data_IF_697116425187
#
_entry.id   IF_697116425187
#
_cell.length_a   1.000
_cell.length_b   1.000
_cell.length_c   1.000
_cell.angle_alpha   90.00
_cell.angle_beta   90.00
_cell.angle_gamma   90.00
#
_symmetry.space_group_name_H-M   'P 1'
#
loop_
_entity.id
_entity.type
_entity.pdbx_description
1 polymer ?
#
# COMPACT_ATOMS: atom_id res chain seq x y z
N UNK A 1 -3.20 -22.19 -18.02
CA UNK A 1 -2.95 -20.92 -16.83
C UNK A 1 -3.15 -19.83 -18.18
N UNK A 2 -4.10 -18.85 -17.83
CA UNK A 2 -3.54 -17.71 -18.54
C UNK A 2 -2.52 -17.36 -17.64
N UNK A 3 -1.49 -16.44 -18.33
CA UNK A 3 -0.82 -15.87 -17.84
C UNK A 3 0.06 -14.27 -18.93
N UNK A 4 -0.56 -13.34 -17.34
CA UNK A 4 -0.61 -11.83 -17.96
C UNK A 4 0.85 -11.11 -17.44
N UNK A 5 1.35 -10.35 -18.60
CA UNK A 5 2.40 -9.61 -18.03
C UNK A 5 2.21 -8.48 -17.31
N UNK A 6 3.64 -8.43 -16.67
CA UNK A 6 2.62 -6.66 -15.60
C UNK A 6 4.01 -6.68 -14.94
N UNK A 7 4.24 -5.28 -13.90
CA UNK A 7 5.06 -5.12 -13.05
C UNK A 7 4.74 -5.38 -11.91
N UNK A 8 5.87 -5.35 -11.07
CA UNK A 8 5.79 -6.00 -9.76
C UNK A 8 5.69 -4.49 -8.85
N UNK A 9 4.86 -4.35 -8.18
CA UNK A 9 4.29 -3.36 -7.06
C UNK A 9 5.44 -2.86 -5.58
N UNK A 10 6.19 -3.99 -5.97
CA UNK A 10 6.64 -4.71 -4.08
C UNK A 10 8.19 -3.81 -3.69
N UNK A 11 8.37 -2.69 -4.70
CA UNK A 11 9.67 -1.22 -4.51
C UNK A 11 9.56 -0.37 -5.88
N UNK A 12 10.58 0.06 -5.82
CA UNK A 12 10.74 1.23 -6.80
C UNK A 12 10.96 0.37 -8.21
N UNK A 13 12.03 -0.57 -8.05
CA UNK A 13 12.45 -0.96 -9.19
C UNK A 13 11.50 -1.64 -10.37
N UNK A 14 10.41 -1.74 -10.14
CA UNK A 14 9.06 -1.60 -11.05
C UNK A 14 9.49 -3.10 -11.80
N UNK A 15 10.18 -4.05 -11.60
CA UNK A 15 10.52 -5.38 -12.40
C UNK A 15 9.66 -6.29 -13.11
N UNK A 16 9.85 -6.33 -14.46
CA UNK A 16 8.48 -7.15 -15.16
C UNK A 16 8.33 -8.03 -14.77
N UNK A 17 7.20 -8.48 -14.56
CA UNK A 17 6.68 -9.94 -13.97
C UNK A 17 5.55 -10.34 -15.08
N UNK A 18 5.59 -12.12 -14.85
CA UNK A 18 4.38 -13.21 -15.50
C UNK A 18 4.05 -13.19 -14.54
N UNK A 19 2.84 -13.06 -14.14
CA UNK A 19 1.49 -13.69 -13.21
C UNK A 19 0.33 -14.07 -13.98
N UNK A 20 0.99 -15.59 -13.36
CA UNK A 20 -0.07 -16.70 -13.27
C UNK A 20 -1.47 -16.11 -12.76
N UNK A 21 -3.03 -16.53 -13.42
CA UNK A 21 -4.44 -16.68 -12.67
C UNK A 21 -5.17 -17.52 -12.63
N UNK A 22 -5.76 -18.19 -11.78
CA UNK A 22 -6.23 -18.96 -11.71
C UNK A 22 -7.81 -18.94 -10.84
N UNK A 23 -9.35 -19.42 -11.59
CA UNK A 23 -10.22 -18.54 -11.08
C UNK A 23 -10.43 -17.65 -10.65
N UNK A 24 -9.87 -15.91 -11.03
CA UNK A 24 -9.78 -14.87 -10.79
C UNK A 24 -8.66 -14.34 -9.63
N UNK A 25 -7.88 -15.51 -9.09
CA UNK A 25 -6.81 -15.14 -8.32
C UNK A 25 -4.94 -15.30 -9.09
N UNK A 26 -4.47 -14.41 -8.28
CA UNK A 26 -3.11 -14.77 -8.56
C UNK A 26 -2.61 -15.95 -7.93
N UNK A 27 -2.09 -16.89 -8.55
CA UNK A 27 -1.27 -18.19 -7.90
C UNK A 27 0.07 -17.85 -8.01
N UNK A 28 0.80 -17.44 -8.67
CA UNK A 28 2.30 -17.26 -8.91
C UNK A 28 2.50 -16.01 -9.94
N UNK A 29 3.68 -15.82 -9.53
CA UNK A 29 4.46 -14.72 -9.63
C UNK A 29 5.67 -14.81 -10.24
N UNK A 30 6.52 -14.92 -11.51
CA UNK A 30 7.57 -15.25 -11.73
C UNK A 30 8.54 -14.12 -12.75
N UNK A 31 9.68 -14.16 -12.82
CA UNK A 31 10.33 -12.86 -13.35
C UNK A 31 9.91 -13.12 -15.34
N UNK A 32 10.12 -12.02 -15.95
CA UNK A 32 10.01 -12.58 -17.70
C UNK A 32 11.25 -12.93 -17.89
N UNK A 33 11.30 -13.70 -18.84
CA UNK A 33 12.51 -14.37 -19.62
C UNK A 33 13.27 -13.71 -20.43
N UNK A 34 14.47 -13.34 -20.28
CA UNK A 34 15.33 -12.53 -21.46
C UNK A 34 15.10 -11.12 -21.00
N UNK A 35 14.46 -10.39 -20.15
CA UNK A 35 14.41 -9.20 -19.49
C UNK A 35 15.52 -8.68 -19.47
N UNK A 36 16.10 -7.43 -20.21
CA UNK A 36 17.42 -7.30 -19.75
C UNK A 36 17.88 -6.72 -19.02
N UNK A 37 17.24 -5.81 -17.85
CA UNK A 37 16.91 -5.61 -16.37
C UNK A 37 17.42 -6.17 -15.50
N UNK A 38 15.87 -7.65 -15.75
CA UNK A 38 16.17 -8.79 -14.75
C UNK A 38 17.03 -10.07 -15.41
N UNK A 39 16.83 -10.05 -16.23
CA UNK A 39 17.76 -11.66 -16.48
C UNK A 39 16.11 -12.14 -16.60
N UNK A 40 15.02 -12.09 -16.38
CA UNK A 40 14.25 -13.04 -15.92
C UNK A 40 13.96 -13.30 -14.58
N UNK A 41 15.02 -12.84 -13.23
CA UNK A 41 14.77 -12.86 -11.87
C UNK A 41 14.26 -12.02 -11.24
N UNK A 42 13.21 -12.25 -10.49
CA UNK A 42 12.32 -11.26 -9.36
C UNK A 42 13.17 -11.85 -7.82
N UNK A 43 13.11 -10.91 -6.92
CA UNK A 43 13.10 -10.71 -5.81
C UNK A 43 11.96 -11.68 -4.75
N UNK A 44 12.59 -12.02 -3.56
CA UNK A 44 11.56 -12.58 -2.46
C UNK A 44 10.10 -11.83 -2.42
N UNK A 45 10.44 -10.85 -2.31
CA UNK A 45 8.97 -9.83 -2.16
C UNK A 45 7.94 -9.74 -3.54
N UNK A 46 8.89 -10.11 -4.75
CA UNK A 46 8.28 -9.97 -5.95
C UNK A 46 7.18 -11.44 -5.71
N UNK A 47 8.11 -12.65 -5.34
CA UNK A 47 7.47 -13.78 -5.68
C UNK A 47 6.68 -14.06 -4.56
N UNK A 48 6.83 -13.22 -3.57
CA UNK A 48 5.55 -13.62 -2.20
C UNK A 48 4.10 -12.36 -2.52
N UNK A 49 3.88 -11.83 -3.99
CA UNK A 49 2.66 -11.45 -4.35
C UNK A 49 1.54 -11.84 -3.76
N UNK A 50 1.53 -13.15 -4.81
CA UNK A 50 0.29 -13.57 -4.20
C UNK A 50 -0.14 -13.92 -2.91
N UNK A 51 0.87 -14.28 -1.87
CA UNK A 51 0.43 -14.41 -0.55
C UNK A 51 0.04 -13.18 0.00
N UNK A 52 0.49 -12.04 -0.14
CA UNK A 52 0.77 -10.75 -0.02
C UNK A 52 -0.98 -10.01 -0.33
N UNK A 53 -1.13 -10.37 -1.83
CA UNK A 53 -2.55 -9.74 -1.80
C UNK A 53 -3.71 -10.24 -1.47
N UNK A 54 -3.47 -11.85 -0.96
CA UNK A 54 -4.74 -13.06 -0.59
C UNK A 54 -4.90 -13.13 0.68
N UNK A 55 -3.80 -12.58 1.66
CA UNK A 55 -3.82 -12.87 3.08
C UNK A 55 -5.10 -12.21 3.80
N UNK A 56 -5.45 -13.01 4.48
CA UNK A 56 -6.61 -13.15 5.47
C UNK A 56 -6.64 -12.00 6.52
N UNK A 57 -5.39 -11.75 6.46
CA UNK A 57 -5.53 -10.43 7.62
C UNK A 57 -5.19 -9.22 6.59
N UNK A 58 -5.52 -9.38 5.50
CA UNK A 58 -4.97 -8.25 4.74
C UNK A 58 -6.66 -7.19 5.09
N UNK A 59 -5.84 -6.01 5.39
CA UNK A 59 -6.95 -4.94 5.79
C UNK A 59 -7.57 -4.24 4.86
N UNK A 60 -8.93 -4.63 3.93
CA UNK A 60 -9.84 -4.56 3.38
C UNK A 60 -10.23 -2.80 3.51
N UNK A 61 -10.28 -2.53 4.64
CA UNK A 61 -11.37 -1.48 5.28
C UNK A 61 -10.18 -0.89 6.52
N UNK A 62 -10.78 1.12 6.21
CA UNK A 62 -10.56 1.49 7.62
C UNK A 62 -10.27 0.27 8.91
N UNK A 63 -9.67 1.03 9.91
CA UNK A 63 -10.03 0.52 11.23
C UNK A 63 -9.53 1.59 12.12
N UNK A 64 -10.25 1.86 13.35
CA UNK A 64 -10.20 2.50 14.25
C UNK A 64 -9.46 1.61 15.34
N UNK A 65 -8.83 1.79 16.46
CA UNK A 65 -8.36 1.39 17.98
C UNK A 65 -9.49 1.73 18.92
N UNK A 66 -9.95 0.46 19.01
CA UNK A 66 -11.02 0.56 20.32
C UNK A 66 -10.32 0.17 21.49
N UNK A 67 -9.02 0.01 21.94
CA UNK A 67 -8.73 -0.47 23.35
C UNK A 67 -7.46 -0.21 23.39
N UNK A 68 -6.95 -0.10 24.49
CA UNK A 68 -5.65 0.44 25.12
C UNK A 68 -4.27 0.26 23.98
N UNK A 69 -3.91 0.95 23.85
CA UNK A 69 -2.56 0.70 22.80
C UNK A 69 -1.67 -0.79 22.85
N UNK A 70 -1.74 -1.56 22.02
CA UNK A 70 -0.55 -2.89 22.34
C UNK A 70 -1.91 -3.87 22.11
N UNK A 71 -3.73 -3.67 22.46
CA UNK A 71 -4.39 -5.11 23.23
C UNK A 71 -4.67 -5.39 21.58
N UNK A 72 -4.58 -4.70 20.97
CA UNK A 72 -5.17 -5.08 19.18
C UNK A 72 -6.10 -5.24 18.82
N UNK A 73 -7.03 -4.40 19.48
CA UNK A 73 -8.58 -3.96 19.68
C UNK A 73 -8.94 -3.08 18.94
N UNK A 74 -9.58 -3.57 17.63
CA UNK A 74 -10.03 -3.02 16.60
C UNK A 74 -11.92 -2.85 15.98
N UNK A 75 -12.25 -1.76 15.77
CA UNK A 75 -13.36 -1.69 15.32
C UNK A 75 -12.91 -1.10 13.63
N UNK A 76 -13.92 -1.55 12.68
CA UNK A 76 -14.20 -1.52 11.21
C UNK A 76 -14.87 0.13 10.85
N UNK A 77 -14.32 0.73 10.20
CA UNK A 77 -15.22 1.72 9.82
C UNK A 77 -15.59 1.71 8.51
N UNK A 78 -16.41 3.03 7.80
CA UNK A 78 -16.39 3.06 6.85
C UNK A 78 -15.64 4.24 6.20
N UNK A 79 -15.06 5.12 5.13
CA UNK A 79 -14.52 5.48 4.03
C UNK A 79 -14.30 7.21 5.40
N UNK A 80 -16.03 7.80 4.87
CA UNK A 80 -16.33 9.07 5.57
C UNK A 80 -16.16 8.79 6.64
N UNK A 81 -16.60 8.50 7.74
CA UNK A 81 -15.99 7.95 8.97
C UNK A 81 -14.18 8.19 9.39
N UNK A 82 -13.94 7.93 8.25
CA UNK A 82 -12.47 7.41 8.13
C UNK A 82 -11.83 9.11 8.70
N UNK A 83 -12.03 9.20 7.40
CA UNK A 83 -11.48 10.84 7.11
C UNK A 83 -11.99 11.56 7.78
N UNK A 84 -13.26 11.24 8.33
CA UNK A 84 -13.87 12.82 9.10
C UNK A 84 -13.06 13.01 10.65
N UNK A 85 -12.31 11.47 11.43
CA UNK A 85 -12.08 11.58 12.50
C UNK A 85 -10.39 11.71 12.13
N UNK A 86 -9.67 11.54 10.91
CA UNK A 86 -8.49 11.88 10.67
C UNK A 86 -8.29 13.36 10.46
N UNK A 87 -9.36 14.02 9.83
CA UNK A 87 -9.25 15.14 9.50
C UNK A 87 -9.45 15.90 11.03
N UNK A 88 -10.53 15.62 11.74
CA UNK A 88 -10.56 16.17 12.96
C UNK A 88 -9.41 16.15 13.96
N UNK A 89 -8.97 15.30 13.55
CA UNK A 89 -7.55 14.82 14.84
C UNK A 89 -6.45 15.87 14.10
N UNK A 90 -5.74 16.38 12.51
CA UNK A 90 -5.33 16.98 11.92
C UNK A 90 -5.99 18.47 12.50
N UNK A 91 -7.06 18.68 12.14
CA UNK A 91 -7.48 20.10 12.76
C UNK A 91 -7.14 20.12 14.19
N UNK A 92 -7.39 19.69 14.89
CA UNK A 92 -7.40 19.66 16.64
C UNK A 92 -5.87 20.27 17.09
N UNK A 93 -5.11 19.48 16.34
CA UNK A 93 -3.63 19.06 16.58
C UNK A 93 -3.27 20.99 16.49
N UNK A 94 -3.55 21.24 14.55
CA UNK A 94 -3.10 22.58 14.62
C UNK A 94 -3.62 23.64 15.06
N UNK A 95 -4.93 23.30 15.09
CA UNK A 95 -5.30 24.46 16.18
C UNK A 95 -4.77 24.77 17.53
N UNK A 96 -4.20 23.56 18.27
CA UNK A 96 -3.76 23.54 19.73
C UNK A 96 -2.18 23.87 19.56
N UNK A 97 -1.19 23.35 18.86
CA UNK A 97 -0.23 23.70 18.93
C UNK A 97 0.68 23.63 16.97
N UNK A 98 -0.23 24.74 16.56
CA UNK A 98 0.32 24.97 15.32
C UNK A 98 0.13 24.23 13.86
N UNK A 99 1.06 24.19 13.13
CA UNK A 99 1.18 23.58 11.69
C UNK A 99 2.20 22.70 11.49
N UNK A 100 3.04 22.98 12.14
CA UNK A 100 4.38 22.05 12.64
C UNK A 100 4.43 20.92 13.74
N UNK A 101 2.79 20.97 14.35
CA UNK A 101 2.50 19.50 14.85
C UNK A 101 2.31 18.48 14.32
N UNK A 102 2.34 18.71 13.32
CA UNK A 102 1.95 17.28 11.80
C UNK A 102 2.71 17.33 11.27
N UNK A 103 3.45 15.92 11.09
CA UNK A 103 4.61 15.80 10.53
C UNK A 103 3.99 14.58 9.30
N UNK A 104 4.44 14.40 8.27
CA UNK A 104 4.21 13.56 7.13
C UNK A 104 5.56 12.77 7.03
N UNK A 105 5.38 12.01 6.84
CA UNK A 105 6.69 10.44 7.12
C UNK A 105 6.10 9.89 5.94
N UNK A 106 7.10 9.53 4.83
CA UNK A 106 6.89 8.31 3.66
C UNK A 106 7.81 7.59 3.58
N UNK A 107 8.02 6.57 3.19
CA UNK A 107 8.56 5.43 2.17
C UNK A 107 8.97 6.36 1.05
N UNK A 108 9.99 5.39 -0.02
CA UNK A 108 9.61 5.49 -1.12
C UNK A 108 8.52 4.51 -1.67
N UNK A 109 7.44 5.40 -2.20
CA UNK A 109 6.88 3.84 -2.80
C UNK A 109 6.93 3.51 -4.07
N UNK A 110 6.33 2.24 -4.31
CA UNK A 110 6.36 1.72 -5.77
C UNK A 110 4.92 2.80 -6.36
N UNK A 111 5.58 2.96 -7.58
CA UNK A 111 4.26 4.12 -8.48
C UNK A 111 5.09 6.01 -7.96
N UNK A 112 5.93 6.16 -8.85
CA UNK A 112 6.57 7.44 -9.05
C UNK A 112 5.04 7.76 -9.67
N UNK A 113 4.40 8.88 -9.03
CA UNK A 113 2.98 9.61 -9.84
C UNK A 113 2.00 10.04 -8.71
N UNK A 114 0.55 10.04 -9.48
CA UNK A 114 -0.46 10.39 -8.60
C UNK A 114 -0.98 10.46 -6.78
N UNK A 115 0.13 9.39 -6.60
CA UNK A 115 -0.09 8.88 -5.07
C UNK A 115 0.81 9.58 -4.52
N UNK A 116 2.33 9.85 -5.09
CA UNK A 116 3.04 10.66 -4.44
C UNK A 116 2.88 12.31 -4.23
N UNK A 117 2.16 12.57 -5.48
CA UNK A 117 1.63 14.16 -5.62
C UNK A 117 0.50 14.31 -4.70
N UNK A 118 -0.46 13.68 -4.83
CA UNK A 118 -1.58 13.92 -3.59
C UNK A 118 -1.10 13.95 -2.13
N UNK A 119 -0.03 13.06 -1.77
CA UNK A 119 0.62 13.07 -0.47
C UNK A 119 1.72 14.33 0.06
N UNK A 120 2.07 15.12 -1.44
CA UNK A 120 2.50 16.30 -1.19
C UNK A 120 1.09 16.89 -0.76
N UNK A 121 1.00 17.17 -1.54
CA UNK A 121 -0.43 18.66 -1.98
C UNK A 121 -1.27 18.33 -0.14
N UNK A 122 -1.54 17.41 -0.12
CA UNK A 122 -2.09 17.09 1.79
C UNK A 122 -0.76 17.68 2.76
N UNK A 123 0.18 17.68 2.48
CA UNK A 123 1.53 17.95 3.31
C UNK A 123 1.42 19.63 3.35
N UNK A 124 0.88 20.48 1.99
CA UNK A 124 0.83 21.85 1.74
C UNK A 124 -0.20 22.65 1.98
N UNK A 125 -1.41 21.93 1.91
CA UNK A 125 -2.92 22.47 2.32
C UNK A 125 -3.11 23.10 3.50
#
# INVERSE_FOLDING_TARGET
MPTVKSVCGGCHNSCPILVEVENGRVVRTSGVPGDPRTGGAICSKGQAGPQIAHDPRRLMYPVARTGERGEGKWERLDWDDAIARLAGKINAAVASEGPRSVGFIRGQAPGWGFTYDMTQRLAHA
#
